data_IF_659172061459
#
_entry.id   IF_659172061459
#
_cell.length_a   1.000
_cell.length_b   1.000
_cell.length_c   1.000
_cell.angle_alpha   90.00
_cell.angle_beta   90.00
_cell.angle_gamma   90.00
#
_symmetry.space_group_name_H-M   'P 1'
#
loop_
_entity.id
_entity.type
_entity.pdbx_description
1 polymer ?
#
# COMPACT_ATOMS: atom_id res chain seq x y z
N UNK A 1 19.40 -8.87 -30.14
CA UNK A 1 19.64 -7.63 -29.66
C UNK A 1 17.60 -7.46 -30.15
N UNK A 2 17.05 -7.42 -30.77
CA UNK A 2 15.87 -6.95 -30.40
C UNK A 2 14.73 -7.85 -29.47
N UNK A 3 15.09 -9.15 -29.22
CA UNK A 3 14.32 -9.82 -28.19
C UNK A 3 15.11 -9.50 -27.13
N UNK A 4 16.03 -8.90 -26.69
CA UNK A 4 16.71 -8.31 -25.42
C UNK A 4 16.30 -6.66 -25.36
N UNK A 5 15.76 -5.90 -26.30
CA UNK A 5 15.13 -4.68 -26.27
C UNK A 5 13.67 -5.24 -25.89
N UNK A 6 13.24 -6.08 -26.72
CA UNK A 6 11.80 -6.19 -26.09
C UNK A 6 11.63 -6.71 -24.94
N UNK A 7 12.34 -7.64 -24.45
CA UNK A 7 12.78 -8.24 -22.97
C UNK A 7 12.50 -6.75 -21.84
N UNK A 8 13.54 -6.21 -22.16
CA UNK A 8 13.75 -4.91 -21.07
C UNK A 8 12.43 -3.82 -21.47
N UNK A 9 12.01 -3.90 -22.30
CA UNK A 9 10.69 -2.91 -22.46
C UNK A 9 9.71 -3.81 -21.28
N UNK A 10 9.37 -5.09 -21.67
CA UNK A 10 8.88 -6.04 -21.21
C UNK A 10 8.74 -5.48 -19.15
N UNK A 11 9.70 -5.74 -18.94
CA UNK A 11 10.29 -5.73 -17.39
C UNK A 11 10.27 -4.58 -16.91
N UNK A 12 10.71 -3.35 -17.59
CA UNK A 12 10.81 -2.59 -16.99
C UNK A 12 9.67 -1.17 -17.11
N UNK A 13 7.86 -1.79 -18.00
CA UNK A 13 6.84 -1.85 -18.19
C UNK A 13 6.30 -1.78 -17.26
N UNK A 14 6.53 -3.11 -16.76
CA UNK A 14 6.01 -4.85 -15.26
C UNK A 14 6.88 -3.49 -14.24
N UNK A 15 7.85 -3.29 -13.87
CA UNK A 15 8.69 -2.23 -13.07
C UNK A 15 7.64 -1.17 -12.44
N UNK A 16 7.60 -0.49 -13.60
CA UNK A 16 7.00 0.98 -13.74
C UNK A 16 5.24 1.12 -13.23
N UNK A 17 4.95 -0.18 -13.32
CA UNK A 17 3.33 -0.36 -13.12
C UNK A 17 3.36 -0.49 -11.45
N UNK A 18 4.11 -1.54 -11.13
CA UNK A 18 3.93 -1.78 -10.20
C UNK A 18 4.54 -0.95 -9.00
N UNK A 19 5.71 -0.52 -9.09
CA UNK A 19 6.07 1.41 -8.48
C UNK A 19 4.79 2.12 -8.23
N UNK A 20 4.31 2.45 -9.35
CA UNK A 20 2.88 3.34 -8.89
C UNK A 20 2.10 2.74 -8.36
N UNK A 21 1.89 1.01 -8.57
CA UNK A 21 0.90 1.15 -7.56
C UNK A 21 1.40 1.11 -6.04
N UNK A 22 2.69 0.90 -5.74
CA UNK A 22 2.66 0.85 -4.23
C UNK A 22 3.00 2.53 -4.19
N UNK A 23 3.62 3.61 -5.04
CA UNK A 23 3.10 4.87 -4.55
C UNK A 23 1.65 5.55 -4.27
N UNK A 24 0.59 4.64 -5.19
CA UNK A 24 -0.89 4.89 -5.39
C UNK A 24 -1.22 4.38 -3.59
N UNK A 25 -0.90 2.76 -3.07
CA UNK A 25 -1.37 2.43 -2.28
C UNK A 25 -0.60 3.59 -0.93
N UNK A 26 0.57 4.00 -1.15
CA UNK A 26 0.89 4.72 0.22
C UNK A 26 0.09 6.36 0.24
N UNK A 27 -0.13 6.78 -0.95
CA UNK A 27 -1.28 8.11 -0.70
C UNK A 27 -2.28 8.46 -0.32
N UNK A 28 -2.87 6.53 -0.30
CA UNK A 28 -4.32 6.52 -0.08
C UNK A 28 -4.50 7.04 1.33
N UNK A 29 -5.91 7.54 1.53
CA UNK A 29 -6.16 8.53 2.79
C UNK A 29 -7.13 7.23 3.13
N UNK A 30 -6.34 6.72 4.52
CA UNK A 30 -7.25 5.36 4.81
C UNK A 30 -8.57 5.95 5.54
N UNK A 31 -8.86 7.13 5.85
CA UNK A 31 -10.04 7.68 6.19
C UNK A 31 -9.92 7.94 7.89
N UNK A 32 -8.83 8.01 8.56
CA UNK A 32 -8.46 8.21 9.71
C UNK A 32 -6.68 8.73 9.84
N UNK A 33 -6.10 9.60 10.55
CA UNK A 33 -5.25 9.92 10.88
C UNK A 33 -4.29 8.45 11.46
N UNK A 34 -3.09 8.11 10.46
CA UNK A 34 -1.76 7.24 11.21
C UNK A 34 -1.05 7.49 11.20
N UNK A 35 -0.77 8.97 11.64
CA UNK A 35 0.37 9.75 11.82
C UNK A 35 0.36 9.48 13.79
N UNK A 36 1.64 9.43 14.25
CA UNK A 36 1.70 9.58 15.67
C UNK A 36 0.98 8.85 16.67
N UNK A 37 0.88 7.33 16.28
CA UNK A 37 0.10 6.58 17.18
C UNK A 37 1.21 5.46 17.23
N UNK A 38 1.11 5.14 18.64
CA UNK A 38 1.39 4.01 19.16
C UNK A 38 0.88 2.49 19.51
N UNK A 39 1.11 1.63 18.96
CA UNK A 39 0.65 0.44 18.66
C UNK A 39 0.72 -0.33 19.69
N UNK A 40 0.19 -1.38 20.74
CA UNK A 40 0.69 -2.11 21.68
C UNK A 40 -0.37 -3.35 21.97
N UNK A 41 -0.51 -4.40 22.11
CA UNK A 41 -1.04 -5.72 22.31
C UNK A 41 -1.30 -5.78 23.85
N UNK A 42 -2.03 -6.19 24.95
CA UNK A 42 -2.54 -6.91 25.74
C UNK A 42 -3.36 -8.28 25.71
N UNK A 43 -2.99 -8.98 26.55
CA UNK A 43 -3.95 -10.07 26.72
C UNK A 43 -3.82 -10.44 28.29
N UNK A 44 -5.04 -9.53 29.31
CA UNK A 44 -4.70 -10.14 30.73
C UNK A 44 -5.50 -11.37 30.92
N UNK A 45 -6.34 -12.45 29.74
CA UNK A 45 -6.94 -13.28 29.88
C UNK A 45 -5.62 -14.85 30.26
N UNK A 46 -4.60 -14.46 29.23
CA UNK A 46 -3.50 -15.13 29.94
C UNK A 46 -2.84 -15.26 31.52
N UNK A 47 -3.27 -14.39 31.89
CA UNK A 47 -3.05 -14.12 33.43
C UNK A 47 -4.02 -14.37 34.25
N UNK A 48 -5.09 -15.16 33.80
CA UNK A 48 -6.55 -15.11 34.78
C UNK A 48 -7.26 -14.20 35.01
N UNK A 49 -7.36 -13.35 34.23
CA UNK A 49 -8.39 -12.48 34.20
C UNK A 49 -9.29 -12.79 33.67
N UNK A 50 -10.50 -12.70 34.17
CA UNK A 50 -11.83 -12.79 33.22
C UNK A 50 -12.15 -11.50 32.56
N UNK A 51 -13.08 -11.08 32.66
CA UNK A 51 -13.83 -10.17 31.21
C UNK A 51 -14.29 -8.90 32.41
N UNK A 52 -14.22 -9.18 33.53
CA UNK A 52 -14.76 -8.27 34.57
C UNK A 52 -13.57 -7.39 34.96
N UNK A 53 -12.75 -8.16 35.04
CA UNK A 53 -11.26 -7.93 35.68
C UNK A 53 -10.56 -7.11 34.86
N UNK A 54 -10.20 -7.62 33.55
CA UNK A 54 -9.70 -7.08 32.33
C UNK A 54 -10.81 -5.51 32.34
N UNK A 55 -11.96 -4.92 32.41
CA UNK A 55 -12.44 -4.21 32.15
C UNK A 55 -11.52 -3.07 33.42
N UNK A 56 -11.68 -3.59 34.61
CA UNK A 56 -11.58 -2.91 35.69
C UNK A 56 -9.94 -2.49 35.54
N UNK A 57 -8.69 -3.84 35.09
CA UNK A 57 -7.51 -3.14 34.64
C UNK A 57 -7.45 -1.95 33.35
N UNK A 58 -8.13 -2.01 32.36
CA UNK A 58 -8.31 -0.83 31.39
C UNK A 58 -8.48 0.30 31.61
N UNK A 59 -9.82 0.38 33.07
CA UNK A 59 -10.18 1.94 33.28
C UNK A 59 -9.08 2.47 34.05
N UNK A 60 -8.30 1.58 34.63
CA UNK A 60 -7.55 2.16 35.76
C UNK A 60 -5.96 2.32 34.55
N UNK A 61 -5.67 1.69 33.55
CA UNK A 61 -4.79 1.97 32.91
C UNK A 61 -4.60 3.37 31.96
N UNK A 62 -5.73 3.37 31.45
CA UNK A 62 -6.09 4.76 30.51
C UNK A 62 -5.78 5.80 31.08
N UNK A 63 -5.90 6.27 32.06
CA UNK A 63 -5.13 7.37 32.94
C UNK A 63 -4.29 7.19 32.66
N UNK A 64 -4.01 6.47 33.38
CA UNK A 64 -2.17 6.27 34.03
C UNK A 64 -1.56 6.84 32.26
N UNK A 65 -1.51 5.97 31.21
CA UNK A 65 -1.32 6.30 29.69
C UNK A 65 -1.61 7.72 29.54
N UNK A 66 -2.68 8.32 29.53
CA UNK A 66 -2.88 9.85 29.38
C UNK A 66 -1.93 10.88 29.99
N UNK A 67 -1.41 10.10 31.06
CA UNK A 67 -0.94 10.92 32.34
C UNK A 67 0.72 11.09 31.68
N UNK A 68 1.01 10.66 30.38
CA UNK A 68 2.40 10.10 30.03
C UNK A 68 2.81 11.55 29.24
N UNK A 69 3.49 11.82 29.33
CA UNK A 69 3.96 13.36 28.76
C UNK A 69 4.44 13.11 26.98
N UNK A 70 3.52 14.15 26.50
CA UNK A 70 3.76 13.84 25.17
C UNK A 70 2.28 12.78 24.49
N UNK A 71 1.75 12.34 25.81
CA UNK A 71 0.49 11.83 24.84
C UNK A 71 -1.05 12.94 24.69
N UNK A 72 -1.36 12.29 23.82
CA UNK A 72 -2.86 12.99 23.45
C UNK A 72 -3.84 12.51 23.77
N UNK A 73 -4.41 11.60 23.54
CA UNK A 73 -5.45 10.75 23.67
C UNK A 73 -5.12 9.07 23.60
N UNK A 74 -5.83 8.03 24.09
CA UNK A 74 -5.54 6.97 24.59
C UNK A 74 -6.83 5.98 24.42
N UNK A 75 -7.03 5.08 23.33
CA UNK A 75 -8.06 4.33 23.33
C UNK A 75 -7.50 2.66 23.26
N UNK A 76 -8.50 1.50 23.13
CA UNK A 76 -7.77 0.17 23.01
C UNK A 76 -8.53 0.08 21.42
N UNK A 77 -9.29 -1.16 21.01
CA UNK A 77 -9.67 -1.79 20.32
C UNK A 77 -9.76 -3.58 20.21
N UNK A 78 -10.50 -4.30 19.72
CA UNK A 78 -10.27 -5.83 19.96
C UNK A 78 -9.05 -5.80 18.59
N UNK A 79 -9.40 -5.30 17.91
CA UNK A 79 -7.94 -5.18 16.53
C UNK A 79 -7.83 -3.49 16.17
N UNK A 80 -6.69 -3.76 16.01
CA UNK A 80 -6.50 -2.32 14.94
C UNK A 80 -6.45 -2.23 13.65
N UNK A 81 -7.05 -1.31 12.99
CA UNK A 81 -7.51 -0.50 11.97
C UNK A 81 -6.06 -1.07 10.91
N UNK A 82 -6.10 -1.60 9.51
CA UNK A 82 -5.39 -1.98 9.04
C UNK A 82 -4.15 -3.16 8.94
N UNK A 83 -4.98 -3.99 10.24
CA UNK A 83 -4.26 -4.69 10.24
C UNK A 83 -4.32 -6.49 9.81
N UNK A 84 -4.86 -6.38 8.78
CA UNK A 84 -5.19 -7.46 7.87
C UNK A 84 -5.68 -8.76 8.02
N UNK A 85 -6.25 -8.51 9.82
CA UNK A 85 -7.22 -8.96 9.96
C UNK A 85 -8.54 -8.79 10.38
N UNK A 86 -10.00 -9.36 10.10
CA UNK A 86 -11.01 -8.58 10.31
C UNK A 86 -12.12 -9.38 11.21
N UNK A 87 -13.49 -9.07 11.13
CA UNK A 87 -14.17 -9.85 11.86
C UNK A 87 -15.37 -9.29 11.32
N UNK A 88 -16.19 -10.32 11.19
CA UNK A 88 -17.06 -10.19 10.15
C UNK A 88 -18.31 -10.55 11.21
N UNK A 89 -19.71 -10.08 11.08
CA UNK A 89 -20.68 -10.84 11.99
C UNK A 89 -22.07 -10.31 11.36
N UNK A 90 -23.34 -11.09 11.65
CA UNK A 90 -24.46 -11.22 11.18
C UNK A 90 -25.04 -10.38 11.61
N UNK A 91 -26.12 -9.40 11.04
CA UNK A 91 -27.26 -8.78 12.22
C UNK A 91 -28.50 -9.14 11.33
N UNK A 92 -29.53 -8.80 12.05
CA UNK A 92 -30.90 -8.64 11.16
C UNK A 92 -31.61 -7.19 11.62
N UNK A 93 -32.12 -6.33 10.91
CA UNK A 93 -32.67 -5.13 10.61
C UNK A 93 -33.73 -5.08 11.37
N UNK A 94 -34.55 -4.33 12.61
CA UNK A 94 -35.49 -4.67 13.38
C UNK A 94 -36.92 -3.59 12.42
N UNK A 95 -37.77 -4.72 12.15
CA UNK A 95 -38.91 -3.85 11.17
C UNK A 95 -38.83 -4.39 9.92
N UNK A 96 -37.88 -5.19 9.54
CA UNK A 96 -37.78 -5.72 8.22
C UNK A 96 -38.69 -6.59 8.37
N UNK A 97 -39.25 -6.48 6.76
CA UNK A 97 -40.38 -7.58 6.34
C UNK A 97 -39.84 -8.96 5.89
N UNK A 98 -38.79 -9.21 5.57
CA UNK A 98 -38.27 -10.43 5.75
C UNK A 98 -36.72 -10.30 6.74
N UNK A 99 -36.87 -11.98 7.57
CA UNK A 99 -36.22 -11.60 8.36
C UNK A 99 -34.66 -12.28 7.85
N UNK A 100 -34.27 -11.16 6.99
CA UNK A 100 -32.88 -11.58 6.13
C UNK A 100 -31.81 -11.29 6.51
N UNK A 101 -31.16 -11.71 7.30
CA UNK A 101 -29.56 -12.00 7.61
C UNK A 101 -28.35 -10.56 6.65
N UNK A 102 -27.84 -9.94 7.44
CA UNK A 102 -27.17 -9.19 6.78
C UNK A 102 -25.58 -9.42 6.92
N UNK A 103 -24.72 -9.28 6.70
CA UNK A 103 -22.75 -9.21 6.90
C UNK A 103 -22.57 -8.06 7.06
N UNK A 104 -21.92 -7.56 8.03
CA UNK A 104 -21.22 -6.27 8.18
C UNK A 104 -19.31 -6.87 8.94
N UNK A 105 -18.66 -5.92 8.69
CA UNK A 105 -17.27 -6.13 9.29
C UNK A 105 -18.02 -5.44 10.60
N UNK A 106 -17.12 -6.25 11.74
CA UNK A 106 -17.43 -5.21 13.40
C UNK A 106 -16.16 -4.95 14.21
N UNK A 107 -16.31 -3.99 14.96
CA UNK A 107 -15.02 -3.64 15.29
C UNK A 107 -15.77 -3.63 17.29
N UNK A 108 -15.20 -3.71 18.21
CA UNK A 108 -15.14 -3.49 18.91
C UNK A 108 -14.46 -2.14 19.48
N UNK A 109 -14.85 -1.12 20.10
CA UNK A 109 -14.09 0.04 19.62
C UNK A 109 -13.88 0.41 22.24
N UNK A 110 -13.03 0.89 22.26
CA UNK A 110 -12.68 1.42 23.73
C UNK A 110 -13.24 3.29 23.98
N UNK A 111 -13.42 3.77 24.56
CA UNK A 111 -13.57 4.89 25.01
C UNK A 111 -12.73 5.87 23.99
N UNK A 112 -13.36 7.05 23.38
CA UNK A 112 -12.35 7.58 22.89
C UNK A 112 -11.93 7.37 21.14
N UNK A 113 -11.98 5.98 20.91
CA UNK A 113 -11.90 5.32 19.87
C UNK A 113 -11.66 6.32 18.31
N UNK A 114 -13.02 6.77 18.25
CA UNK A 114 -13.20 7.82 16.98
C UNK A 114 -12.27 9.38 17.27
N UNK A 115 -12.33 9.92 18.29
CA UNK A 115 -11.39 10.79 18.67
C UNK A 115 -10.28 10.73 18.55
N UNK A 116 -9.10 9.35 19.33
CA UNK A 116 -8.10 9.14 18.93
C UNK A 116 -7.68 8.50 17.80
N UNK A 117 -8.68 7.97 16.77
CA UNK A 117 -8.31 7.82 15.52
C UNK A 117 -8.52 9.09 14.63
N UNK A 118 -9.25 10.17 14.85
CA UNK A 118 -9.73 11.12 14.21
C UNK A 118 -10.15 10.98 12.94
N UNK A 119 -11.42 9.71 13.44
CA UNK A 119 -12.26 9.28 12.52
C UNK A 119 -13.94 10.44 12.42
N UNK A 120 -13.98 11.32 11.73
CA UNK A 120 -15.04 12.43 11.52
C UNK A 120 -16.52 11.85 12.00
N UNK A 121 -17.00 12.40 13.26
CA UNK A 121 -18.55 12.07 13.37
C UNK A 121 -19.33 12.94 11.70
N UNK A 122 -20.15 11.91 11.36
CA UNK A 122 -21.03 12.84 10.99
C UNK A 122 -22.33 12.91 11.13
N UNK A 123 -22.94 12.13 11.89
CA UNK A 123 -24.43 12.49 12.97
C UNK A 123 -24.52 11.22 13.87
N UNK A 124 -25.44 12.39 14.79
CA UNK A 124 -25.81 11.23 16.06
C UNK A 124 -24.28 11.43 17.08
N UNK A 125 -24.23 10.38 18.30
CA UNK A 125 -23.07 10.72 18.94
C UNK A 125 -22.15 9.39 18.70
N UNK A 126 -20.86 8.88 18.93
CA UNK A 126 -19.79 8.43 19.51
C UNK A 126 -20.30 7.71 20.80
N UNK A 127 -19.67 6.70 21.15
CA UNK A 127 -19.27 6.43 22.41
C UNK A 127 -18.85 7.48 23.57
N UNK A 128 -19.37 7.52 24.69
CA UNK A 128 -19.54 7.96 25.73
C UNK A 128 -18.91 7.29 26.89
N UNK A 129 -18.28 7.82 27.87
CA UNK A 129 -18.25 7.21 29.17
C UNK A 129 -19.45 6.29 30.22
N UNK A 130 -20.32 6.66 29.61
CA UNK A 130 -21.57 5.67 29.93
C UNK A 130 -22.38 4.53 29.49
N UNK A 131 -21.58 4.44 28.36
CA UNK A 131 -21.44 3.36 27.95
C UNK A 131 -20.69 2.22 28.23
N UNK A 132 -19.66 2.21 28.88
CA UNK A 132 -18.54 1.66 29.30
C UNK A 132 -18.68 1.79 31.33
N UNK A 133 -18.79 0.46 31.57
CA UNK A 133 -19.88 -0.41 31.51
C UNK A 133 -21.03 -0.89 31.07
N UNK A 134 -22.10 -0.89 30.17
CA UNK A 134 -22.97 -0.89 29.91
C UNK A 134 -23.82 -1.53 31.18
N UNK A 135 -25.01 -1.02 31.47
CA UNK A 135 -26.17 -1.40 32.26
C UNK A 135 -26.68 -2.79 31.87
N UNK A 136 -26.10 -3.23 32.86
CA UNK A 136 -26.45 -4.95 32.48
C UNK A 136 -27.89 -5.10 32.06
N UNK A 137 -28.65 -4.12 32.53
CA UNK A 137 -30.65 -4.27 32.59
C UNK A 137 -30.68 -3.37 31.01
N UNK A 138 -30.02 -3.30 30.45
CA UNK A 138 -29.93 -2.27 29.00
C UNK A 138 -30.22 -3.09 27.91
N UNK A 139 -31.93 -2.77 27.59
CA UNK A 139 -32.06 -3.33 26.35
C UNK A 139 -31.54 -3.67 24.86
N UNK A 140 -30.45 -2.86 24.95
CA UNK A 140 -30.10 -2.27 23.71
C UNK A 140 -28.64 -1.31 23.70
N UNK A 141 -28.10 -2.10 23.54
CA UNK A 141 -26.58 -1.31 23.43
C UNK A 141 -26.11 -0.86 22.28
N UNK A 142 -25.40 0.54 22.81
CA UNK A 142 -24.93 1.43 21.47
C UNK A 142 -24.54 1.08 20.40
N UNK A 143 -24.36 1.29 19.23
CA UNK A 143 -23.44 1.16 18.03
C UNK A 143 -23.32 2.18 17.19
N UNK A 144 -22.13 2.01 16.81
CA UNK A 144 -21.81 3.38 15.99
C UNK A 144 -21.52 2.86 14.25
N UNK A 145 -22.03 2.98 13.49
CA UNK A 145 -21.78 2.39 12.16
C UNK A 145 -21.16 3.38 11.01
N UNK A 146 -20.13 3.11 10.23
CA UNK A 146 -19.51 3.90 9.10
C UNK A 146 -20.73 4.01 8.17
N UNK A 147 -20.76 5.26 7.06
CA UNK A 147 -21.17 6.24 6.36
C UNK A 147 -21.50 4.60 5.08
N UNK A 148 -20.85 4.10 4.56
CA UNK A 148 -21.37 3.03 4.29
C UNK A 148 -22.30 2.37 4.51
N UNK A 149 -22.01 1.64 5.44
CA UNK A 149 -23.10 1.01 6.40
C UNK A 149 -24.73 1.23 6.39
N UNK A 150 -24.57 2.94 6.44
CA UNK A 150 -25.64 3.99 6.37
C UNK A 150 -26.14 3.67 5.05
N UNK A 151 -25.04 3.84 3.98
CA UNK A 151 -25.40 3.95 2.66
C UNK A 151 -26.87 2.55 2.31
N UNK A 152 -25.54 1.29 2.75
CA UNK A 152 -26.22 -0.13 2.18
C UNK A 152 -27.35 -0.28 2.79
N UNK A 153 -27.68 -0.57 3.86
CA UNK A 153 -28.70 -0.68 4.85
C UNK A 153 -29.53 0.58 4.56
N UNK A 154 -29.64 1.16 5.28
CA UNK A 154 -30.71 2.55 4.65
C UNK A 154 -30.95 3.55 4.02
N UNK A 155 -30.16 3.50 3.27
CA UNK A 155 -30.07 4.02 1.83
C UNK A 155 -30.32 5.41 2.50
N UNK A 156 -31.72 6.46 1.98
CA UNK A 156 -31.98 7.79 2.37
C UNK A 156 -32.42 8.14 3.13
N UNK A 157 -32.89 6.51 4.02
CA UNK A 157 -33.29 6.64 5.50
C UNK A 157 -32.17 7.02 6.43
N UNK A 158 -32.85 7.43 7.93
CA UNK A 158 -31.84 7.72 9.04
C UNK A 158 -31.55 6.80 9.62
N UNK A 159 -30.38 6.52 10.05
CA UNK A 159 -29.71 5.52 9.72
C UNK A 159 -30.02 5.30 12.05
N UNK A 160 -30.10 6.73 12.52
CA UNK A 160 -29.94 6.96 14.45
C UNK A 160 -31.12 6.50 14.21
N UNK A 161 -31.41 5.75 15.88
CA UNK A 161 -32.27 5.50 16.71
C UNK A 161 -32.88 3.93 16.01
N UNK A 162 -32.28 3.64 14.93
CA UNK A 162 -32.85 2.24 13.91
C UNK A 162 -31.99 1.20 14.84
N UNK A 163 -32.84 0.06 15.18
CA UNK A 163 -32.61 -1.24 15.86
C UNK A 163 -31.93 -2.38 15.09
N UNK A 164 -30.73 -2.80 15.94
CA UNK A 164 -30.40 -4.16 14.81
C UNK A 164 -30.03 -5.15 16.23
N UNK A 165 -30.40 -6.39 15.77
CA UNK A 165 -30.19 -7.57 16.39
C UNK A 165 -29.09 -8.69 15.84
N UNK A 166 -28.86 -9.82 16.59
CA UNK A 166 -28.36 -10.81 16.49
C UNK A 166 -26.81 -10.90 16.03
N UNK A 167 -26.17 -9.28 16.78
CA UNK A 167 -24.61 -8.71 16.06
C UNK A 167 -23.77 -10.14 17.65
N UNK A 168 -23.12 -10.53 16.98
CA UNK A 168 -22.08 -11.34 17.67
C UNK A 168 -22.56 -12.72 17.67
N UNK A 169 -21.38 -13.27 18.48
CA UNK A 169 -21.78 -14.62 19.10
C UNK A 169 -23.23 -14.85 20.13
N UNK A 170 -23.33 -13.93 20.75
CA UNK A 170 -24.45 -14.41 21.59
C UNK A 170 -25.25 -13.27 21.23
N UNK A 171 -25.59 -12.99 19.99
CA UNK A 171 -27.21 -12.40 19.71
C UNK A 171 -27.21 -10.99 20.29
N UNK A 172 -26.42 -10.60 20.21
CA UNK A 172 -26.99 -9.13 21.17
C UNK A 172 -27.62 -7.95 20.23
N UNK A 173 -28.55 -7.00 20.77
CA UNK A 173 -29.30 -5.93 20.69
C UNK A 173 -28.66 -4.62 20.64
N UNK A 174 -28.47 -3.97 19.06
CA UNK A 174 -27.64 -2.34 19.26
C UNK A 174 -28.95 -1.35 18.58
N UNK A 175 -28.71 -0.44 19.08
CA UNK A 175 -29.34 0.78 18.85
C UNK A 175 -28.43 1.55 17.66
N UNK A 176 -28.29 1.96 16.81
CA UNK A 176 -27.35 2.53 15.91
C UNK A 176 -27.73 4.63 16.48
N UNK A 177 -26.50 4.61 17.21
CA UNK A 177 -26.77 5.73 18.00
C UNK A 177 -25.53 6.65 17.34
N UNK A 178 -24.95 6.54 16.31
CA UNK A 178 -24.13 7.26 15.50
C UNK A 178 -23.79 6.94 14.57
N UNK A 179 -23.65 7.42 13.43
CA UNK A 179 -22.95 7.53 12.12
C UNK A 179 -20.93 8.16 11.65
N UNK A 180 -19.97 7.68 11.63
CA UNK A 180 -19.03 8.12 11.29
C UNK A 180 -18.51 7.73 10.14
N UNK A 181 -17.56 8.50 9.27
CA UNK A 181 -16.84 8.66 8.18
C UNK A 181 -16.22 6.93 8.03
N UNK A 182 -16.41 6.82 6.90
CA UNK A 182 -15.95 5.35 6.40
C UNK A 182 -14.11 5.58 6.15
N UNK A 183 -13.64 4.49 6.87
CA UNK A 183 -12.45 3.68 6.70
C UNK A 183 -12.00 2.70 5.71
N UNK A 184 -10.46 2.65 5.67
CA UNK A 184 -10.03 1.18 5.41
C UNK A 184 -10.01 0.40 6.98
N UNK A 185 -10.61 -0.66 6.66
CA UNK A 185 -10.63 -1.58 8.11
C UNK A 185 -9.42 -2.74 8.19
N UNK A 186 -9.10 -3.50 6.79
CA UNK A 186 -8.14 -4.65 6.58
C UNK A 186 -7.07 -4.38 6.14
N UNK A 187 -7.30 -4.09 4.79
CA UNK A 187 -5.87 -3.40 4.09
C UNK A 187 -6.28 -2.04 3.18
N UNK A 188 -5.07 -1.20 2.84
CA UNK A 188 -5.52 -0.21 2.05
C UNK A 188 -5.73 -0.48 1.11
N UNK A 189 -5.79 -1.56 0.22
CA UNK A 189 -6.14 -2.19 -1.16
C UNK A 189 -7.59 -2.66 -0.99
N UNK A 190 -7.94 -3.00 0.06
CA UNK A 190 -9.67 -3.12 0.41
C UNK A 190 -10.10 -2.21 0.23
N UNK A 191 -11.94 -2.58 -0.81
CA UNK A 191 -12.74 -1.79 -0.66
C UNK A 191 -13.14 -1.37 0.94
N UNK A 192 -14.05 -0.10 0.72
CA UNK A 192 -14.55 0.14 2.04
C UNK A 192 -15.18 -0.54 2.22
N UNK A 193 -16.06 -1.29 3.55
CA UNK A 193 -17.07 -1.51 3.10
C UNK A 193 -17.81 -1.61 4.60
N UNK A 194 -19.36 -2.16 4.88
CA UNK A 194 -19.95 -1.67 5.57
C UNK A 194 -19.79 -2.24 7.25
N UNK A 195 -19.58 -1.17 8.28
CA UNK A 195 -18.99 -1.25 9.40
C UNK A 195 -19.66 -1.13 10.90
N UNK A 196 -19.09 -1.78 11.79
CA UNK A 196 -20.68 -1.46 12.72
C UNK A 196 -18.98 -1.70 14.07
N UNK A 197 -19.51 -0.83 15.20
CA UNK A 197 -18.53 -0.25 15.73
C UNK A 197 -19.82 -0.48 17.38
N UNK A 198 -19.38 -1.77 17.88
CA UNK A 198 -19.80 -1.82 19.38
C UNK A 198 -18.85 -1.91 20.30
N UNK A 199 -19.59 -1.18 21.95
CA UNK A 199 -18.51 -0.91 23.22
C UNK A 199 -17.77 -2.17 23.10
N UNK A 200 -16.02 -1.94 23.29
CA UNK A 200 -14.97 -2.79 23.90
C UNK A 200 -15.17 -3.61 24.95
N UNK A 201 -15.44 -4.91 25.07
CA UNK A 201 -15.07 -5.68 26.51
C UNK A 201 -13.74 -5.85 27.15
N UNK A 202 -13.99 -6.71 27.83
CA UNK A 202 -12.45 -6.93 28.46
C UNK A 202 -12.17 -8.43 27.62
N UNK A 203 -10.93 -8.54 27.80
CA UNK A 203 -9.97 -9.66 27.35
C UNK A 203 -8.66 -9.28 26.67
N UNK A 204 -8.54 -10.01 25.19
CA UNK A 204 -7.48 -9.48 24.62
C UNK A 204 -7.81 -7.71 24.05
N UNK A 205 -6.77 -7.15 23.78
CA UNK A 205 -6.90 -5.60 23.34
C UNK A 205 -5.87 -5.37 22.94
N UNK A 206 -5.94 -4.19 21.34
CA UNK A 206 -4.83 -3.40 20.96
C UNK A 206 -5.23 -2.13 21.35
N UNK A 207 -4.08 -1.64 22.37
CA UNK A 207 -4.22 0.18 22.53
C UNK A 207 -3.39 0.87 21.73
N UNK A 208 -4.09 1.81 21.61
CA UNK A 208 -3.84 3.06 20.60
C UNK A 208 -3.32 4.37 21.48
N UNK A 209 -1.94 4.50 21.18
CA UNK A 209 -1.91 5.94 21.82
C UNK A 209 -1.57 6.72 20.40
N UNK A 210 -2.32 8.24 20.95
CA UNK A 210 -1.87 9.20 20.12
C UNK A 210 -1.12 9.81 20.79
N UNK A 211 0.09 10.28 20.27
CA UNK A 211 1.62 11.15 20.43
C UNK A 211 1.51 12.49 20.08
N UNK A 212 1.71 13.33 20.70
CA UNK A 212 2.19 15.47 20.09
C UNK A 212 3.77 14.61 19.53
N UNK A 213 4.59 13.80 19.97
CA UNK A 213 5.96 13.23 20.08
C UNK A 213 6.33 11.99 18.81
N UNK A 214 7.48 11.59 18.65
CA UNK A 214 7.62 10.36 18.61
C UNK A 214 7.24 9.53 19.31
N UNK A 215 6.20 8.42 18.72
CA UNK A 215 5.76 7.23 19.37
C UNK A 215 6.21 6.45 20.32
N UNK A 216 7.96 6.11 19.72
CA UNK A 216 8.47 5.30 20.09
C UNK A 216 9.35 5.34 21.49
N UNK A 217 9.36 7.19 21.50
CA UNK A 217 10.38 7.55 22.77
C UNK A 217 9.39 7.37 24.14
N UNK A 218 7.88 7.24 24.31
CA UNK A 218 6.96 6.92 25.10
C UNK A 218 6.78 5.42 25.74
N UNK A 219 7.84 4.75 24.54
CA UNK A 219 7.53 3.01 25.07
C UNK A 219 8.10 2.25 26.69
N UNK A 220 9.28 3.24 26.81
CA UNK A 220 9.17 2.75 28.24
C UNK A 220 8.35 3.42 29.55
N UNK A 221 8.11 4.21 29.19
CA UNK A 221 6.84 4.85 30.04
C UNK A 221 5.23 4.08 29.45
N UNK A 222 5.47 3.90 28.56
CA UNK A 222 3.80 2.65 28.62
C UNK A 222 4.38 1.29 29.20
N UNK A 223 5.55 0.91 29.32
CA UNK A 223 5.92 -0.42 30.08
C UNK A 223 5.79 -0.24 31.22
N UNK A 224 6.70 1.27 32.14
CA UNK A 224 6.06 1.47 33.58
C UNK A 224 5.07 1.48 34.03
N UNK A 225 3.99 2.26 32.94
CA UNK A 225 2.72 2.11 33.62
C UNK A 225 1.49 1.07 33.77
N UNK A 226 2.12 0.01 32.67
CA UNK A 226 1.29 -1.27 33.12
C UNK A 226 2.01 -2.23 34.66
N UNK A 227 3.55 -2.37 34.16
CA UNK A 227 4.31 -2.83 35.21
C UNK A 227 3.77 -2.36 36.80
N UNK A 228 3.70 -1.44 36.65
CA UNK A 228 3.20 -0.94 37.77
C UNK A 228 1.82 -1.56 38.37
N UNK A 229 0.86 -1.40 37.66
CA UNK A 229 -0.59 -2.42 37.82
C UNK A 229 -0.57 -3.81 38.10
N UNK A 230 0.51 -4.62 36.89
CA UNK A 230 0.45 -5.72 37.26
C UNK A 230 2.08 -6.16 36.35
N UNK A 231 2.56 -6.92 37.23
CA UNK A 231 4.44 -6.93 36.49
C UNK A 231 4.41 -8.50 35.69
N UNK A 232 3.52 -9.06 35.81
CA UNK A 232 3.62 -10.44 34.57
C UNK A 232 2.54 -9.67 33.69
N UNK A 233 2.23 -8.74 33.30
CA UNK A 233 1.33 -8.47 32.13
C UNK A 233 2.20 -8.40 31.00
N UNK A 234 2.11 -8.81 29.80
CA UNK A 234 3.21 -8.80 28.76
C UNK A 234 2.77 -8.17 27.79
N UNK A 235 3.22 -6.70 27.39
CA UNK A 235 2.77 -6.44 26.23
C UNK A 235 3.71 -7.08 24.93
N UNK A 236 2.59 -7.10 23.68
CA UNK A 236 3.06 -7.81 22.43
C UNK A 236 3.26 -6.80 21.57
N UNK A 237 3.88 -7.02 20.59
CA UNK A 237 3.49 -6.37 19.44
C UNK A 237 3.41 -4.74 19.89
N UNK A 238 4.57 -4.04 20.15
CA UNK A 238 4.82 -2.96 20.23
C UNK A 238 5.00 -2.39 18.77
N UNK A 239 4.17 -1.52 18.73
CA UNK A 239 4.96 -1.00 16.85
C UNK A 239 4.33 0.35 16.39
N UNK A 240 4.14 1.12 15.24
CA UNK A 240 3.63 2.11 15.24
C UNK A 240 2.55 1.95 14.26
N UNK A 241 1.49 2.90 14.40
CA UNK A 241 0.41 2.59 13.14
C UNK A 241 1.37 2.76 11.85
N UNK A 242 2.01 3.77 11.27
CA UNK A 242 2.94 3.50 10.19
C UNK A 242 3.74 2.09 9.79
N UNK A 243 4.12 2.13 10.69
CA UNK A 243 5.36 0.77 10.68
C UNK A 243 4.29 -0.49 10.45
N UNK A 244 3.03 -0.24 11.17
CA UNK A 244 2.40 -1.94 10.82
C UNK A 244 1.29 -1.33 9.05
N UNK A 245 0.89 -0.33 8.91
CA UNK A 245 0.97 -0.01 7.15
C UNK A 245 2.37 -0.22 6.60
N UNK A 246 3.32 0.21 6.61
CA UNK A 246 4.16 -0.51 5.76
C UNK A 246 5.33 -1.78 5.93
N UNK A 247 4.23 -2.67 6.80
CA UNK A 247 4.45 -3.96 7.14
C UNK A 247 3.60 -5.00 6.05
N UNK A 248 2.11 -4.29 6.11
CA UNK A 248 1.25 -4.74 5.59
C UNK A 248 1.32 -4.27 3.70
N UNK A 249 2.84 -3.49 3.14
CA UNK A 249 2.94 -2.96 2.26
C UNK A 249 4.25 -3.58 2.15
N UNK A 250 4.65 -4.73 2.81
CA UNK A 250 6.12 -5.13 2.60
C UNK A 250 6.24 -6.25 1.14
N UNK A 251 5.16 -6.92 1.22
CA UNK A 251 4.79 -7.84 0.01
C UNK A 251 5.06 -6.85 -1.69
N UNK A 252 4.32 -5.62 -1.90
CA UNK A 252 4.30 -5.06 -2.98
C UNK A 252 5.27 -4.25 -2.79
N UNK A 253 6.16 -4.12 -2.13
CA UNK A 253 7.55 -3.34 -1.88
C UNK A 253 8.40 -4.25 -2.47
N UNK A 254 8.55 -5.56 -2.07
CA UNK A 254 9.34 -6.77 -2.26
C UNK A 254 9.47 -6.25 -3.88
N UNK A 255 8.18 -7.22 -4.56
CA UNK A 255 7.64 -7.50 -5.86
C UNK A 255 8.45 -5.98 -6.62
N UNK A 256 7.66 -4.80 -6.35
CA UNK A 256 8.31 -3.52 -6.95
C UNK A 256 9.92 -3.20 -6.81
N UNK A 257 10.57 -3.69 -6.19
CA UNK A 257 12.22 -3.95 -5.66
C UNK A 257 12.81 -4.68 -6.75
N UNK A 258 12.43 -5.82 -6.69
CA UNK A 258 13.22 -7.21 -7.45
C UNK A 258 12.65 -6.49 -8.98
N UNK A 259 11.53 -6.68 -9.09
CA UNK A 259 11.32 -5.75 -10.56
C UNK A 259 11.66 -4.82 -11.02
N UNK A 260 12.05 -3.76 -10.18
CA UNK A 260 13.11 -2.33 -10.86
C UNK A 260 14.89 -2.94 -10.71
N UNK A 261 15.08 -3.86 -10.30
CA UNK A 261 16.09 -4.52 -10.07
C UNK A 261 16.32 -5.48 -11.19
N UNK A 262 15.53 -6.34 -11.93
CA UNK A 262 15.68 -7.37 -13.19
C UNK A 262 15.34 -6.02 -14.19
N UNK A 263 14.06 -5.49 -14.29
CA UNK A 263 14.16 -4.37 -15.10
C UNK A 263 15.51 -3.56 -15.49
N UNK A 264 16.02 -2.48 -14.61
CA UNK A 264 17.24 -2.52 -14.67
C UNK A 264 18.34 -3.12 -14.95
N UNK A 265 18.65 -4.70 -15.00
CA UNK A 265 19.42 -5.52 -15.39
C UNK A 265 19.21 -5.71 -16.91
N UNK A 266 17.97 -5.66 -17.45
CA UNK A 266 17.71 -6.26 -19.00
C UNK A 266 18.24 -5.31 -19.87
N UNK A 267 18.23 -3.76 -18.98
CA UNK A 267 18.44 -2.56 -20.01
C UNK A 267 19.65 -2.76 -19.90
N UNK A 268 20.80 -2.88 -19.01
CA UNK A 268 21.84 -2.61 -18.92
C UNK A 268 22.52 -3.90 -20.20
N UNK A 269 21.50 -5.43 -20.17
CA UNK A 269 22.08 -6.61 -21.09
C UNK A 269 21.56 -6.10 -22.66
N UNK A 270 20.48 -5.37 -22.78
CA UNK A 270 20.30 -4.19 -23.79
C UNK A 270 21.24 -3.34 -23.97
N UNK A 271 21.46 -2.67 -23.34
CA UNK A 271 22.44 -1.89 -23.93
C UNK A 271 23.88 -2.71 -24.65
N UNK A 272 24.55 -3.49 -23.93
CA UNK A 272 25.76 -4.10 -23.90
C UNK A 272 25.49 -4.81 -25.23
N UNK A 273 24.45 -5.54 -25.30
CA UNK A 273 23.91 -6.34 -26.97
C UNK A 273 24.03 -5.20 -27.94
N UNK A 274 23.24 -4.22 -27.78
CA UNK A 274 23.52 -2.82 -28.97
C UNK A 274 24.65 -2.00 -29.20
N UNK A 275 25.44 -1.94 -28.33
CA UNK A 275 27.58 -1.48 -27.86
C UNK A 275 27.99 -2.53 -29.22
N UNK A 276 28.16 -3.65 -28.16
CA UNK A 276 28.56 -5.09 -29.28
C UNK A 276 28.22 -5.43 -30.25
N UNK A 277 27.02 -5.28 -30.77
CA UNK A 277 26.47 -5.72 -32.46
C UNK A 277 27.04 -4.05 -33.14
N UNK A 278 26.95 -3.17 -32.92
CA UNK A 278 27.55 -1.78 -33.44
C UNK A 278 28.50 -1.41 -33.52
N UNK A 279 29.34 -2.11 -32.43
CA UNK A 279 30.97 -2.25 -32.36
C UNK A 279 31.49 -3.13 -33.66
N UNK A 280 30.73 -4.24 -33.40
CA UNK A 280 31.23 -5.61 -34.71
C UNK A 280 30.60 -5.35 -35.98
N UNK A 281 29.58 -4.59 -36.08
CA UNK A 281 29.43 -3.91 -37.64
C UNK A 281 30.56 -2.73 -37.95
N UNK A 282 30.71 -1.99 -37.23
CA UNK A 282 32.06 -0.68 -37.92
C UNK A 282 32.71 -1.45 -37.74
N UNK A 283 33.31 -2.72 -37.33
CA UNK A 283 35.23 -3.26 -37.37
C UNK A 283 34.98 -4.21 -38.79
N UNK A 284 33.59 -4.76 -38.99
CA UNK A 284 33.29 -5.50 -40.22
C UNK A 284 33.57 -4.66 -41.31
N UNK A 285 32.88 -3.36 -41.14
CA UNK A 285 32.64 -2.35 -42.47
C UNK A 285 33.89 -1.17 -42.09
N UNK A 286 35.18 -1.62 -41.98
CA UNK A 286 36.22 -0.81 -41.89
C UNK A 286 36.72 0.09 -42.88
N UNK A 287 36.83 -1.58 -43.99
CA UNK A 287 37.33 -0.91 -44.91
C UNK A 287 35.98 -0.37 -46.13
N UNK A 288 34.75 -1.11 -46.00
CA UNK A 288 34.05 -0.11 -46.88
C UNK A 288 33.72 1.82 -45.64
N UNK A 289 33.92 1.77 -45.08
CA UNK A 289 33.46 2.75 -44.41
C UNK A 289 34.84 3.86 -44.78
N UNK A 290 36.28 2.87 -44.75
CA UNK A 290 37.45 4.10 -45.00
C UNK A 290 37.22 4.03 -46.83
N UNK A 291 36.65 3.27 -47.38
CA UNK A 291 37.05 4.16 -49.16
C UNK A 291 35.88 5.35 -48.91
N UNK A 292 34.80 5.27 -48.76
CA UNK A 292 33.87 6.00 -48.51
C UNK A 292 34.47 7.37 -48.02
N UNK A 293 35.03 7.63 -46.80
CA UNK A 293 35.71 8.84 -46.64
C UNK A 293 36.89 9.43 -47.41
N UNK A 294 37.63 8.21 -48.33
CA UNK A 294 38.25 8.49 -49.10
C UNK A 294 37.94 9.54 -50.47
N UNK A 295 36.71 8.94 -50.70
CA UNK A 295 36.14 9.32 -51.84
C UNK A 295 34.70 10.28 -51.66
N UNK A 296 35.19 11.12 -50.42
CA UNK A 296 34.94 12.44 -49.50
C UNK A 296 33.71 12.33 -48.51
N UNK A 297 33.44 11.37 -48.46
CA UNK A 297 32.26 11.05 -47.31
C UNK A 297 32.38 11.87 -46.14
N UNK A 298 31.59 12.81 -45.60
CA UNK A 298 31.95 13.54 -44.23
C UNK A 298 31.46 12.65 -42.86
N UNK A 299 32.33 12.45 -42.17
CA UNK A 299 32.19 11.58 -40.89
C UNK A 299 30.96 11.48 -40.30
N UNK A 300 30.00 12.80 -39.95
CA UNK A 300 28.72 12.82 -40.06
C UNK A 300 27.67 11.75 -40.58
N UNK A 301 28.20 11.76 -41.83
CA UNK A 301 27.38 10.69 -42.74
C UNK A 301 27.80 9.11 -42.35
N UNK A 302 28.63 8.81 -42.19
CA UNK A 302 28.48 7.43 -41.45
C UNK A 302 27.97 7.74 -39.82
N UNK A 303 28.19 8.42 -39.36
CA UNK A 303 27.90 8.28 -37.91
C UNK A 303 25.79 8.30 -37.93
N UNK A 304 25.07 8.91 -38.54
CA UNK A 304 23.91 8.41 -39.04
C UNK A 304 23.69 7.77 -39.63
N UNK A 305 24.27 7.18 -40.34
CA UNK A 305 24.00 5.88 -40.83
C UNK A 305 24.07 4.42 -40.10
N UNK A 306 24.80 4.52 -39.15
CA UNK A 306 25.21 3.48 -37.99
C UNK A 306 23.91 3.86 -37.06
N UNK A 307 23.65 5.25 -36.23
CA UNK A 307 22.89 5.59 -35.31
C UNK A 307 21.23 5.54 -36.01
N UNK A 308 21.19 5.29 -37.33
CA UNK A 308 19.81 4.97 -37.77
C UNK A 308 19.84 3.35 -37.77
N UNK A 309 20.74 2.95 -38.23
CA UNK A 309 20.91 1.27 -37.86
C UNK A 309 20.22 0.81 -36.16
N UNK A 310 20.83 1.47 -35.28
CA UNK A 310 20.89 1.55 -34.08
C UNK A 310 19.33 1.36 -33.57
N UNK A 311 18.74 2.44 -34.14
CA UNK A 311 17.74 3.15 -33.77
C UNK A 311 16.55 2.04 -34.60
N UNK A 312 16.83 2.08 -35.61
CA UNK A 312 15.68 1.03 -36.45
C UNK A 312 15.56 -0.60 -35.53
N UNK A 313 16.72 -1.35 -35.37
CA UNK A 313 16.62 -2.59 -34.34
C UNK A 313 15.71 -1.99 -33.07
N UNK A 314 16.33 -0.84 -32.19
CA UNK A 314 15.31 -0.65 -30.72
C UNK A 314 14.10 -0.41 -31.14
N UNK A 315 13.83 0.37 -32.19
CA UNK A 315 12.62 0.90 -32.60
C UNK A 315 11.98 -0.73 -32.85
N UNK A 316 12.21 -1.66 -33.53
CA UNK A 316 11.68 -3.20 -34.26
C UNK A 316 11.28 -3.93 -32.80
N UNK A 317 12.79 -3.57 -31.90
CA UNK A 317 12.36 -4.55 -30.17
C UNK A 317 11.22 -3.72 -29.52
N UNK A 318 11.47 -2.37 -29.30
CA UNK A 318 10.21 -1.32 -28.82
C UNK A 318 8.77 -1.73 -29.03
N UNK A 319 8.34 -1.97 -30.22
CA UNK A 319 7.30 -2.28 -30.61
C UNK A 319 7.00 -3.58 -30.39
N UNK A 320 7.68 -4.61 -30.73
CA UNK A 320 7.31 -6.06 -30.01
C UNK A 320 7.39 -6.29 -28.60
N UNK A 321 8.26 -5.07 -27.71
CA UNK A 321 8.15 -5.39 -26.22
C UNK A 321 6.86 -4.45 -25.98
N UNK A 322 6.52 -3.60 -26.61
CA UNK A 322 5.26 -2.75 -26.14
C UNK A 322 3.77 -3.74 -26.09
N UNK A 323 4.11 -4.97 -27.70
CA UNK A 323 2.85 -5.28 -27.97
C UNK A 323 2.82 -6.69 -26.71
N UNK A 324 4.09 -6.86 -26.34
CA UNK A 324 4.11 -8.07 -25.19
C UNK A 324 4.11 -7.71 -23.65
N UNK A 325 3.99 -6.20 -23.43
CA UNK A 325 3.46 -6.20 -22.40
C UNK A 325 2.65 -5.57 -21.90
N UNK A 326 1.89 -5.01 -23.15
CA UNK A 326 0.28 -4.44 -23.02
C UNK A 326 -0.57 -5.87 -22.79
N UNK A 327 0.01 -7.35 -23.25
CA UNK A 327 -0.22 -8.24 -23.36
C UNK A 327 -0.03 -8.73 -22.38
N UNK A 328 1.24 -9.29 -21.55
CA UNK A 328 1.42 -9.20 -19.98
C UNK A 328 0.66 -8.59 -18.74
N UNK A 329 0.63 -7.11 -18.85
CA UNK A 329 -0.12 -6.51 -17.72
C UNK A 329 -1.54 -6.87 -17.67
N UNK A 330 -2.07 -7.42 -18.92
CA UNK A 330 -3.72 -7.91 -18.53
C UNK A 330 -3.53 -9.03 -17.30
N UNK A 331 -2.10 -9.97 -17.53
CA UNK A 331 -2.67 -10.67 -16.38
C UNK A 331 -1.90 -10.29 -14.69
N UNK A 332 -1.05 -9.06 -14.71
CA UNK A 332 -0.36 -8.55 -13.90
C UNK A 332 -1.83 -7.27 -13.02
N UNK A 333 -3.02 -7.42 -14.22
CA UNK A 333 -4.21 -6.10 -13.62
C UNK A 333 -4.95 -6.45 -12.29
N UNK A 334 -4.59 -7.95 -11.65
CA UNK A 334 -5.10 -8.32 -10.27
C UNK A 334 -4.12 -7.59 -8.95
N UNK A 335 -2.51 -7.50 -9.30
CA UNK A 335 -1.56 -7.03 -8.57
C UNK A 335 -1.56 -5.41 -8.49
N UNK A 336 -2.44 -4.64 -10.07
CA UNK A 336 -2.19 -3.16 -9.95
C UNK A 336 -3.11 -3.04 -9.08
N UNK A 337 -2.84 -1.38 -8.56
CA UNK A 337 -4.05 -0.80 -7.66
C UNK A 337 -3.97 0.75 -8.02
N UNK A 338 -4.89 1.27 -8.53
CA UNK A 338 -5.31 2.71 -8.62
C UNK A 338 -4.49 2.77 -10.14
N UNK A 339 -3.63 2.06 -10.81
CA UNK A 339 -3.30 2.16 -12.24
C UNK A 339 -4.12 1.07 -13.32
N UNK A 340 -4.19 1.61 -14.25
CA UNK A 340 -4.54 0.84 -15.27
C UNK A 340 -3.37 0.14 -16.17
N UNK A 341 -3.86 -1.18 -16.53
CA UNK A 341 -2.48 -1.78 -17.21
C UNK A 341 -2.43 -1.14 -18.56
N UNK A 342 -2.59 -0.41 -19.08
CA UNK A 342 -2.36 -0.13 -20.33
C UNK A 342 -1.76 1.60 -19.77
N UNK A 343 -1.60 2.18 -18.67
CA UNK A 343 -1.11 3.35 -18.62
C UNK A 343 -0.43 3.83 -19.49
N UNK A 344 -0.47 4.91 -19.78
CA UNK A 344 0.64 5.79 -21.20
C UNK A 344 1.74 6.44 -20.40
N UNK A 345 1.36 7.05 -19.00
CA UNK A 345 2.41 7.64 -19.21
C UNK A 345 3.88 6.69 -18.49
N UNK A 346 3.20 5.28 -18.05
CA UNK A 346 4.83 4.62 -17.43
C UNK A 346 5.02 4.36 -19.21
N UNK A 347 4.32 3.78 -19.87
CA UNK A 347 4.94 2.76 -21.40
C UNK A 347 5.86 4.26 -22.30
N UNK A 348 5.18 5.54 -22.21
CA UNK A 348 6.24 6.86 -22.76
C UNK A 348 7.48 6.91 -21.85
N UNK A 349 6.87 6.70 -20.61
CA UNK A 349 8.22 6.98 -19.71
C UNK A 349 9.53 6.22 -20.04
N UNK A 350 8.96 4.41 -20.31
CA UNK A 350 10.30 3.44 -20.65
C UNK A 350 10.75 3.43 -22.11
N UNK A 351 9.62 3.77 -22.90
CA UNK A 351 9.91 4.39 -23.91
C UNK A 351 10.58 5.28 -24.72
N UNK A 352 11.09 6.48 -23.64
CA UNK A 352 11.72 7.68 -23.55
C UNK A 352 12.91 7.13 -23.02
N UNK A 353 13.17 6.44 -21.81
CA UNK A 353 14.34 6.06 -21.28
C UNK A 353 14.97 5.15 -21.87
N UNK A 354 14.32 4.14 -22.63
CA UNK A 354 14.87 3.41 -23.54
C UNK A 354 15.90 4.05 -24.71
N UNK A 355 15.10 4.82 -25.50
CA UNK A 355 15.21 5.81 -26.61
C UNK A 355 16.51 6.20 -26.14
N UNK A 356 16.58 7.10 -24.88
CA UNK A 356 18.03 7.87 -24.09
C UNK A 356 19.07 6.85 -24.55
N UNK A 357 19.21 5.86 -23.87
CA UNK A 357 19.99 4.69 -23.40
C UNK A 357 20.26 4.19 -24.68
N UNK A 358 19.68 3.56 -25.71
CA UNK A 358 19.63 3.34 -26.95
C UNK A 358 20.42 4.29 -27.69
N UNK A 359 20.23 5.77 -27.79
CA UNK A 359 21.36 6.55 -28.29
C UNK A 359 22.40 6.67 -27.72
N UNK A 360 22.52 6.53 -26.65
CA UNK A 360 23.70 7.01 -25.68
C UNK A 360 24.64 5.54 -26.12
N UNK A 361 24.35 4.28 -25.92
CA UNK A 361 24.44 2.98 -26.61
C UNK A 361 25.43 3.48 -28.30
N UNK A 362 24.41 3.58 -29.00
CA UNK A 362 25.07 3.99 -30.22
C UNK A 362 26.12 5.11 -30.84
N UNK A 363 25.97 5.98 -29.84
CA UNK A 363 26.92 7.19 -29.73
C UNK A 363 28.31 6.33 -29.64
N UNK A 364 28.88 5.86 -28.32
CA UNK A 364 30.48 5.48 -28.28
C UNK A 364 30.90 5.12 -29.53
N UNK A 365 30.41 3.81 -30.08
CA UNK A 365 30.83 2.97 -31.16
C UNK A 365 30.85 3.90 -32.20
N UNK A 366 30.05 4.70 -32.78
CA UNK A 366 29.91 5.58 -33.57
C UNK A 366 30.79 6.62 -33.70
N UNK A 367 31.36 7.48 -32.42
CA UNK A 367 32.19 7.96 -32.39
C UNK A 367 33.56 7.74 -32.57
N UNK A 368 33.89 6.44 -32.58
CA UNK A 368 35.19 5.29 -32.51
C UNK A 368 35.30 5.58 -34.42
N UNK A 369 34.39 5.02 -34.79
CA UNK A 369 34.01 4.61 -36.42
C UNK A 369 34.54 5.78 -37.24
N UNK A 370 34.31 7.01 -36.64
CA UNK A 370 34.50 8.59 -36.89
C UNK A 370 35.91 9.03 -37.35
N UNK A 371 36.77 8.14 -36.09
CA UNK A 371 38.25 8.13 -36.15
C UNK A 371 39.05 7.17 -36.46
N UNK A 372 38.92 6.74 -37.72
CA UNK A 372 39.12 5.65 -38.50
C UNK A 372 40.04 6.54 -39.25
N UNK A 373 41.44 6.63 -39.35
CA UNK A 373 42.47 7.08 -40.24
C UNK A 373 41.70 6.26 -41.72
N UNK A 374 41.79 6.88 -42.68
CA UNK A 374 41.50 6.01 -43.80
C UNK A 374 42.36 5.58 -44.99
N UNK A 375 44.01 5.95 -44.14
CA UNK A 375 45.12 5.41 -44.62
C UNK A 375 45.62 4.10 -43.85
N UNK A 376 45.37 3.80 -43.10
CA UNK A 376 45.33 2.90 -42.30
C UNK A 376 44.55 1.53 -42.45
N UNK A 377 43.21 2.15 -42.65
CA UNK A 377 42.09 1.24 -43.22
C UNK A 377 42.36 0.82 -44.75
N UNK A 378 42.81 1.26 -45.50
CA UNK A 378 43.58 0.54 -46.95
C UNK A 378 44.53 -0.51 -46.73
N UNK A 379 45.77 -0.11 -45.80
CA UNK A 379 46.83 -0.87 -45.34
C UNK A 379 46.55 -2.03 -44.54
N UNK A 380 45.66 -2.62 -44.15
CA UNK A 380 45.28 -3.83 -43.53
C UNK A 380 45.01 -5.03 -44.79
N UNK A 381 45.75 -5.91 -45.14
CA UNK A 381 45.91 -6.77 -45.98
C UNK A 381 45.71 -8.08 -45.15
#
# INVERSE_FOLDING_TARGET
MIAQVAFAILALSGAGLLVRTLENLKSINPGFDTGSILLFQMDPTLNGYNGARSKGLYSELLPRLEAIPGVVSVTYSFDSLLSGNYWDTSFRIEGETQNTQHATLDLAAGPKFFETMRIPLLAGRVFSPQDYPLPPDSPWKPAVINEDFARTFFKDQNALGRRISGVGHQGTSHEIVGVVGDTKFRTLRSEIAPTLFVPAGGGEAIFEVRTAIDPRTIVPAVRSAVSHLDNNLPLFSIDTQTEKIERSLFQERLIARLSTFFGGLSLLLACIGLYGLLSYEVTRRTREIGVRMALGARPADILRFIVRQGIALSAAGAVLGMFGALAATRYLASLLYGVRPDDPLTFVAVATLLGVVALAACYIPSRRAMRVDPMVALRYE
#
